data_IF_716552018248
#
_entry.id   IF_716552018248
#
_cell.length_a   1.000
_cell.length_b   1.000
_cell.length_c   1.000
_cell.angle_alpha   90.00
_cell.angle_beta   90.00
_cell.angle_gamma   90.00
#
_symmetry.space_group_name_H-M   'P 1'
#
loop_
_entity.id
_entity.type
_entity.pdbx_description
1 polymer ?
#
# COMPACT_ATOMS: atom_id res chain seq x y z
N UNK A 1 15.85 19.09 22.70
CA UNK A 1 14.73 19.19 23.91
C UNK A 1 13.64 18.66 23.86
N UNK A 2 12.69 18.09 25.04
CA UNK A 2 11.19 17.64 24.87
C UNK A 2 10.66 19.20 24.59
N UNK A 3 9.22 19.16 24.30
CA UNK A 3 8.27 20.30 24.27
C UNK A 3 7.00 19.63 24.51
N UNK A 4 6.84 20.32 25.99
CA UNK A 4 4.94 19.75 26.04
C UNK A 4 4.02 20.82 26.22
N UNK A 5 2.92 20.81 25.97
CA UNK A 5 1.60 21.55 25.57
C UNK A 5 0.76 21.01 26.26
N UNK A 6 -0.31 22.01 27.40
CA UNK A 6 -1.40 22.13 28.16
C UNK A 6 -2.42 21.57 27.49
N UNK A 7 -2.61 21.87 25.98
CA UNK A 7 -3.78 21.88 25.23
C UNK A 7 -3.31 21.87 24.39
N UNK A 8 -4.56 21.12 23.20
CA UNK A 8 -3.97 21.11 22.11
C UNK A 8 -3.81 22.31 21.03
N UNK A 9 -4.50 23.65 21.39
CA UNK A 9 -4.66 25.04 20.74
C UNK A 9 -3.28 26.03 21.55
N UNK A 10 -2.65 25.74 22.01
CA UNK A 10 -1.88 26.41 23.13
C UNK A 10 -0.06 25.96 22.34
N UNK A 11 0.88 26.79 22.07
CA UNK A 11 1.87 26.86 21.97
C UNK A 11 3.09 25.84 22.61
N UNK A 12 3.68 24.99 22.37
CA UNK A 12 4.61 24.57 22.60
C UNK A 12 5.85 25.21 23.59
N UNK A 13 5.76 24.31 24.56
CA UNK A 13 6.89 24.85 25.40
C UNK A 13 8.23 24.06 25.64
N UNK A 14 9.44 24.34 25.18
CA UNK A 14 10.57 23.66 25.57
C UNK A 14 10.90 23.69 27.45
N UNK A 15 10.87 22.06 27.35
CA UNK A 15 11.49 21.70 28.73
C UNK A 15 12.58 20.81 29.02
N UNK A 16 12.82 20.28 30.35
CA UNK A 16 13.96 19.51 30.30
C UNK A 16 13.29 18.08 30.58
N UNK A 17 13.93 16.74 30.32
CA UNK A 17 13.57 15.32 30.47
C UNK A 17 12.55 15.34 31.58
N UNK A 18 13.05 15.80 32.89
CA UNK A 18 12.27 15.20 34.03
C UNK A 18 11.26 15.67 34.24
N UNK A 19 10.81 16.83 33.67
CA UNK A 19 9.74 17.81 33.84
C UNK A 19 8.84 17.27 32.79
N UNK A 20 9.17 16.34 31.45
CA UNK A 20 8.70 16.18 30.24
C UNK A 20 7.91 14.30 30.91
N UNK A 21 9.01 13.47 31.05
CA UNK A 21 8.51 12.28 31.90
C UNK A 21 7.53 12.26 32.97
N UNK A 22 7.58 13.12 34.05
CA UNK A 22 6.75 13.56 35.23
C UNK A 22 5.68 13.85 34.55
N UNK A 23 5.30 14.79 33.39
CA UNK A 23 3.98 15.42 32.66
C UNK A 23 3.20 14.23 32.22
N UNK A 24 4.26 13.47 30.93
CA UNK A 24 3.89 12.18 30.78
C UNK A 24 2.93 10.92 32.02
N UNK A 25 3.82 10.97 32.38
CA UNK A 25 3.67 9.83 33.51
C UNK A 25 2.05 10.38 34.59
N UNK A 26 2.01 11.49 34.50
CA UNK A 26 1.02 11.98 35.31
C UNK A 26 -0.23 11.81 34.26
N UNK A 27 -0.16 12.20 33.22
CA UNK A 27 -1.44 12.41 32.26
C UNK A 27 -1.92 10.79 32.00
N UNK A 28 -0.99 10.03 31.77
CA UNK A 28 -1.17 9.03 31.73
C UNK A 28 -1.99 7.84 32.97
N UNK A 29 -1.22 8.27 34.31
CA UNK A 29 -1.93 7.35 35.05
C UNK A 29 -3.60 8.47 35.46
N UNK A 30 -3.58 9.52 34.95
CA UNK A 30 -5.04 10.34 35.30
C UNK A 30 -5.93 9.82 34.50
N UNK A 31 -5.73 9.27 32.92
CA UNK A 31 -6.57 8.59 31.90
C UNK A 31 -6.94 7.30 32.63
N UNK A 32 -5.92 6.53 32.91
CA UNK A 32 -6.22 5.22 33.02
C UNK A 32 -6.98 5.43 34.69
N UNK A 33 -6.74 5.98 35.17
CA UNK A 33 -7.77 6.30 36.64
C UNK A 33 -9.34 6.37 36.42
N UNK A 34 -9.33 7.31 35.01
CA UNK A 34 -10.46 7.39 34.90
C UNK A 34 -11.15 6.82 34.16
N UNK A 35 -10.27 6.12 33.12
CA UNK A 35 -10.87 5.40 31.87
C UNK A 35 -10.73 3.97 31.79
N UNK A 36 -10.26 3.63 33.31
CA UNK A 36 -9.88 2.27 33.06
C UNK A 36 -8.32 1.67 32.25
N UNK A 37 -8.22 -0.06 33.18
CA UNK A 37 -7.09 -0.55 32.52
C UNK A 37 -6.88 -0.43 31.10
N UNK A 38 -7.90 -0.41 30.25
CA UNK A 38 -7.24 -1.14 28.92
C UNK A 38 -7.77 0.05 27.91
N UNK A 39 -7.69 1.99 28.60
CA UNK A 39 -7.09 3.19 28.28
C UNK A 39 -5.99 3.05 27.78
N UNK A 40 -5.09 2.89 27.60
CA UNK A 40 -3.77 2.91 27.28
C UNK A 40 -2.83 1.89 26.57
N UNK A 41 -2.30 2.13 25.38
CA UNK A 41 -1.89 1.53 24.22
C UNK A 41 -0.41 1.87 23.79
N UNK A 42 0.16 0.79 23.39
CA UNK A 42 1.34 1.30 22.87
C UNK A 42 1.96 0.75 21.81
N UNK A 43 2.79 1.56 20.50
CA UNK A 43 2.66 1.27 19.41
C UNK A 43 4.06 1.67 19.54
N UNK A 44 4.82 0.43 18.35
CA UNK A 44 6.38 0.49 18.15
C UNK A 44 6.57 0.57 16.30
N UNK A 45 7.41 0.88 15.77
CA UNK A 45 8.01 1.19 14.52
C UNK A 45 8.64 -0.17 14.26
N UNK A 46 9.18 -0.49 13.26
CA UNK A 46 10.00 -1.30 12.67
C UNK A 46 11.42 -0.82 12.32
N UNK A 47 11.31 0.72 12.59
CA UNK A 47 12.68 1.64 12.64
C UNK A 47 13.07 1.76 14.19
N UNK A 48 12.15 1.21 15.10
CA UNK A 48 13.09 0.82 16.67
C UNK A 48 14.03 -0.29 16.51
N UNK A 49 14.72 -0.16 17.90
CA UNK A 49 15.64 -1.12 17.92
C UNK A 49 14.92 -2.59 18.30
N UNK A 50 15.46 -3.51 18.65
CA UNK A 50 14.55 -4.87 19.60
C UNK A 50 14.62 -4.01 21.08
N UNK A 51 15.41 -3.22 21.65
CA UNK A 51 15.54 -2.97 23.43
C UNK A 51 14.05 -1.96 23.43
N UNK A 52 14.28 -1.08 22.46
CA UNK A 52 12.70 -0.30 22.64
C UNK A 52 11.63 -0.87 22.44
N UNK A 53 10.97 -2.05 21.75
CA UNK A 53 9.90 -2.49 21.23
C UNK A 53 10.06 -2.89 22.48
N UNK A 54 10.76 -4.07 22.95
CA UNK A 54 10.66 -4.72 24.56
C UNK A 54 10.43 -3.56 25.33
N UNK A 55 10.94 -2.50 25.89
CA UNK A 55 10.94 -1.48 26.53
C UNK A 55 8.98 -1.03 26.50
N UNK A 56 8.55 -1.15 25.11
CA UNK A 56 7.00 0.00 24.84
C UNK A 56 6.23 -2.00 25.87
N UNK A 57 6.80 -2.41 24.99
CA UNK A 57 5.64 -3.80 25.43
C UNK A 57 5.79 -4.02 27.09
N UNK A 58 6.78 -3.86 27.96
CA UNK A 58 7.24 -4.18 28.84
C UNK A 58 6.42 -2.81 30.27
N UNK A 59 6.56 -1.77 29.88
CA UNK A 59 5.77 -0.80 29.76
C UNK A 59 4.11 -0.71 30.37
N UNK A 60 3.89 -1.27 28.59
CA UNK A 60 2.36 -1.27 28.81
C UNK A 60 1.53 -2.58 29.38
N UNK A 61 2.21 -3.76 29.49
CA UNK A 61 2.13 -5.03 30.00
C UNK A 61 2.73 -4.92 32.06
N UNK A 62 3.43 -4.30 31.96
CA UNK A 62 3.91 -4.32 33.67
C UNK A 62 3.27 -3.10 33.90
N UNK A 63 3.50 -2.24 33.98
CA UNK A 63 3.07 -1.05 34.11
C UNK A 63 1.43 -0.34 33.61
N UNK A 64 0.94 -0.44 33.33
CA UNK A 64 -0.45 -0.33 32.59
C UNK A 64 -1.38 -1.50 32.69
N UNK A 65 -0.48 -2.95 33.03
CA UNK A 65 -1.66 -3.91 33.29
C UNK A 65 -2.65 -4.71 32.08
N UNK A 66 -1.99 -4.11 30.62
CA UNK A 66 -2.88 -4.56 29.45
C UNK A 66 -2.12 -5.07 28.21
N UNK A 67 -2.49 -5.66 27.53
CA UNK A 67 -1.69 -6.05 26.16
C UNK A 67 -1.99 -5.89 25.21
N UNK A 68 -2.51 -4.24 25.09
CA UNK A 68 -2.91 -3.29 24.14
C UNK A 68 -1.31 -2.80 23.72
N UNK A 69 -0.64 -3.88 22.82
CA UNK A 69 0.22 -3.34 21.97
C UNK A 69 0.32 -4.18 20.56
N UNK A 70 1.26 -2.99 19.84
CA UNK A 70 1.06 -3.13 18.75
C UNK A 70 2.45 -2.66 17.90
N UNK A 71 2.36 -3.38 16.43
CA UNK A 71 3.52 -2.16 15.44
C UNK A 71 2.57 -1.71 14.41
N UNK A 72 3.57 -0.78 13.52
CA UNK A 72 3.12 0.37 12.21
C UNK A 72 3.36 -0.99 11.07
N UNK A 73 3.20 -2.55 11.47
CA UNK A 73 3.12 -3.60 10.28
C UNK A 73 1.18 -3.36 10.44
N UNK A 74 1.11 -3.76 11.35
CA UNK A 74 -0.68 -3.86 11.20
C UNK A 74 -1.09 -3.30 10.17
N UNK A 75 -1.24 -2.42 9.91
CA UNK A 75 -1.99 -1.47 8.78
C UNK A 75 -1.10 -1.42 7.67
N UNK A 76 0.69 -1.60 7.86
CA UNK A 76 1.06 -1.12 7.05
C UNK A 76 1.67 -2.69 6.01
N UNK A 77 1.90 -3.21 5.90
CA UNK A 77 2.09 -4.55 5.29
C UNK A 77 1.49 -6.09 5.70
N UNK A 78 1.15 -6.22 6.73
CA UNK A 78 0.84 -7.15 7.64
C UNK A 78 -0.52 -7.96 6.72
N UNK A 79 -1.28 -7.37 6.05
CA UNK A 79 -2.56 -7.42 5.27
C UNK A 79 -2.05 -8.00 4.21
N UNK A 80 -0.99 -7.33 3.65
CA UNK A 80 -0.24 -7.94 1.84
C UNK A 80 0.50 -9.08 2.04
N UNK A 81 1.73 -9.37 3.32
CA UNK A 81 2.18 -10.32 3.64
C UNK A 81 1.27 -11.41 3.77
N UNK A 82 -0.03 -11.41 4.49
CA UNK A 82 -1.30 -12.40 4.35
C UNK A 82 -1.56 -12.86 3.40
N UNK A 83 -2.03 -11.99 2.11
CA UNK A 83 -2.41 -12.02 0.86
C UNK A 83 -1.55 -12.58 0.21
N UNK A 84 0.08 -12.26 0.33
CA UNK A 84 1.17 -12.71 -0.63
C UNK A 84 1.15 -14.34 -0.07
N UNK A 85 1.19 -14.73 1.29
CA UNK A 85 1.04 -15.99 1.39
C UNK A 85 0.46 -17.14 1.13
N UNK A 86 -1.43 -16.21 1.24
CA UNK A 86 -2.25 -17.06 0.45
C UNK A 86 -2.00 -17.37 -0.64
N UNK A 87 -2.01 -16.52 -1.58
CA UNK A 87 -1.78 -16.74 -2.83
C UNK A 87 -0.75 -17.31 -3.73
N UNK A 88 0.59 -16.68 -3.45
CA UNK A 88 1.77 -16.99 -3.71
C UNK A 88 2.52 -18.22 -2.54
N UNK A 89 2.34 -18.66 -1.54
CA UNK A 89 2.63 -19.21 -1.02
C UNK A 89 4.06 -18.55 -0.34
N UNK A 90 4.39 -17.75 -0.68
CA UNK A 90 5.08 -16.40 0.12
C UNK A 90 5.19 -15.12 0.81
N UNK A 91 5.44 -14.58 1.65
CA UNK A 91 4.75 -13.29 2.40
C UNK A 91 5.93 -12.14 1.52
N UNK A 92 6.62 -12.33 0.30
CA UNK A 92 7.47 -11.90 -0.09
C UNK A 92 7.19 -11.75 -1.90
N UNK A 93 7.51 -10.08 -1.90
CA UNK A 93 7.38 -9.80 -3.56
C UNK A 93 8.40 -11.17 -4.71
N UNK A 94 7.67 -10.87 -5.45
CA UNK A 94 8.27 -12.27 -6.77
C UNK A 94 8.92 -11.73 -7.57
N UNK A 95 9.44 -10.19 -7.25
CA UNK A 95 10.84 -9.27 -8.03
C UNK A 95 11.69 -9.44 -6.99
N UNK A 96 13.08 -8.63 -8.22
CA UNK A 96 13.98 -8.07 -7.56
C UNK A 96 14.50 -6.74 -8.25
N UNK A 97 15.15 -5.99 -7.51
CA UNK A 97 15.31 -4.56 -8.33
C UNK A 97 15.53 -4.98 -9.83
N UNK A 98 16.07 -5.42 -10.43
CA UNK A 98 16.64 -5.98 -11.81
C UNK A 98 15.20 -6.74 -12.48
N UNK A 99 14.61 -6.95 -12.03
CA UNK A 99 13.18 -7.10 -12.86
C UNK A 99 12.88 -5.90 -13.77
N UNK A 100 12.71 -4.69 -13.03
CA UNK A 100 12.23 -3.28 -13.83
C UNK A 100 12.63 -3.56 -15.29
N UNK A 101 14.39 -3.82 -15.22
CA UNK A 101 15.22 -3.55 -16.39
C UNK A 101 14.53 -4.27 -17.85
N UNK A 102 13.51 -5.34 -17.20
CA UNK A 102 13.04 -6.33 -18.27
C UNK A 102 11.67 -6.22 -18.44
N UNK A 103 10.69 -5.35 -18.00
CA UNK A 103 9.29 -5.31 -17.81
C UNK A 103 9.18 -4.06 -19.29
N UNK A 104 8.13 -4.72 -20.14
CA UNK A 104 7.42 -3.54 -21.20
C UNK A 104 6.52 -2.65 -20.60
N UNK A 105 5.73 -2.99 -19.13
CA UNK A 105 4.37 -2.19 -18.72
C UNK A 105 4.96 -2.22 -17.52
N UNK A 106 4.76 -1.66 -16.90
CA UNK A 106 4.71 -1.44 -15.19
C UNK A 106 3.65 -0.87 -15.00
N UNK A 107 2.93 -0.62 -13.60
CA UNK A 107 2.17 -0.39 -13.13
C UNK A 107 2.67 0.09 -11.58
N UNK A 108 2.46 0.85 -11.43
CA UNK A 108 2.71 1.54 -9.93
C UNK A 108 1.81 2.24 -9.11
N UNK A 109 1.35 1.35 -8.57
CA UNK A 109 0.31 1.60 -7.34
C UNK A 109 0.35 1.89 -5.71
N UNK A 110 -0.11 2.28 -5.36
CA UNK A 110 -0.20 3.61 -4.37
C UNK A 110 1.19 3.83 -3.81
N UNK A 111 2.15 4.19 -4.49
CA UNK A 111 3.60 4.38 -4.29
C UNK A 111 4.04 5.63 -4.78
N UNK A 112 5.06 6.14 -3.90
CA UNK A 112 5.90 6.95 -4.88
C UNK A 112 7.10 6.75 -4.83
N UNK A 113 7.71 6.18 -5.57
CA UNK A 113 9.14 5.31 -5.84
C UNK A 113 10.25 6.78 -6.29
N UNK A 114 9.64 7.83 -6.54
CA UNK A 114 10.77 8.78 -6.83
C UNK A 114 10.92 9.41 -5.48
N UNK A 115 10.41 9.82 -4.23
CA UNK A 115 10.64 10.38 -3.50
C UNK A 115 10.88 9.07 -1.89
N UNK A 116 10.39 8.21 -2.02
CA UNK A 116 10.07 6.56 -1.07
C UNK A 116 11.50 5.91 -1.43
N UNK A 117 12.02 5.38 -2.79
CA UNK A 117 12.80 4.70 -3.10
C UNK A 117 13.44 5.16 -4.39
N UNK A 118 14.02 5.93 -4.32
CA UNK A 118 14.86 6.64 -5.49
C UNK A 118 15.88 5.91 -5.90
N UNK A 119 16.46 5.06 -5.42
CA UNK A 119 17.61 4.16 -6.40
C UNK A 119 16.56 3.11 -7.35
N UNK A 120 15.70 2.70 -6.71
CA UNK A 120 14.34 2.19 -7.91
C UNK A 120 13.90 2.79 -8.72
N UNK A 121 13.55 4.03 -8.16
CA UNK A 121 12.91 4.99 -9.33
C UNK A 121 13.87 5.72 -10.28
N UNK A 122 15.27 5.66 -9.76
CA UNK A 122 16.06 5.48 -11.16
C UNK A 122 16.10 4.67 -12.20
N UNK A 123 16.18 3.50 -11.49
CA UNK A 123 15.96 2.53 -12.56
C UNK A 123 14.93 2.38 -13.50
N UNK A 124 13.60 2.70 -12.76
CA UNK A 124 12.18 2.91 -13.49
C UNK A 124 12.52 3.66 -14.24
N UNK A 125 13.16 5.01 -14.39
CA UNK A 125 12.78 6.06 -15.16
C UNK A 125 13.85 5.74 -16.01
N UNK A 126 15.24 5.16 -16.00
CA UNK A 126 15.85 4.12 -17.15
C UNK A 126 15.18 3.40 -18.09
N UNK A 127 14.25 2.49 -17.39
CA UNK A 127 13.42 2.04 -18.62
C UNK A 127 12.41 2.43 -19.12
N UNK A 128 11.99 3.57 -18.57
CA UNK A 128 10.47 3.96 -19.23
C UNK A 128 11.58 4.89 -20.64
N UNK A 129 12.68 5.61 -20.05
CA UNK A 129 13.24 6.33 -21.45
C UNK A 129 13.41 5.23 -22.37
N UNK A 130 13.59 4.54 -22.08
CA UNK A 130 14.03 3.17 -23.40
C UNK A 130 12.54 2.34 -24.28
N UNK A 131 11.69 3.03 -23.91
CA UNK A 131 10.70 2.57 -24.13
C UNK A 131 9.24 2.15 -23.44
N UNK A 132 9.55 1.66 -22.48
CA UNK A 132 8.72 1.06 -21.33
C UNK A 132 7.47 1.87 -21.26
N UNK A 133 6.19 1.25 -21.29
CA UNK A 133 5.03 2.30 -20.34
C UNK A 133 4.48 2.13 -19.20
N UNK A 134 4.33 2.98 -18.80
CA UNK A 134 3.83 3.06 -17.25
C UNK A 134 2.54 3.67 -17.17
N UNK A 135 1.88 2.56 -16.04
CA UNK A 135 -0.04 3.01 -15.90
C UNK A 135 0.65 3.26 -13.99
N UNK A 136 0.40 4.47 -13.90
CA UNK A 136 0.05 5.05 -12.25
C UNK A 136 -0.94 4.92 -11.60
N UNK A 137 -1.23 4.27 -10.72
CA UNK A 137 -2.79 4.38 -10.06
C UNK A 137 -2.74 5.17 -8.94
N UNK A 138 -2.97 6.15 -8.75
CA UNK A 138 -2.73 6.86 -7.38
C UNK A 138 -3.93 8.21 -7.09
N UNK A 139 -4.31 8.56 -6.28
CA UNK A 139 -5.14 9.45 -5.96
C UNK A 139 -4.40 11.19 -6.23
N UNK A 140 -2.83 11.14 -6.15
CA UNK A 140 -2.26 12.25 -6.43
C UNK A 140 -1.13 12.18 -7.72
N UNK A 141 -1.27 12.96 -7.90
CA UNK A 141 -0.10 13.46 -9.39
C UNK A 141 0.93 13.13 -9.05
N UNK A 142 1.47 12.34 -8.58
CA UNK A 142 3.23 11.96 -8.76
C UNK A 142 4.35 12.40 -9.57
N UNK A 143 5.43 12.43 -9.27
CA UNK A 143 6.01 12.85 -10.13
C UNK A 143 6.21 11.97 -11.69
N UNK A 144 5.88 10.49 -11.41
CA UNK A 144 5.72 9.60 -12.65
C UNK A 144 4.56 9.72 -13.12
N UNK A 145 3.77 10.73 -12.92
CA UNK A 145 2.59 11.01 -13.77
C UNK A 145 2.79 11.62 -14.75
N UNK A 146 3.85 13.04 -14.50
CA UNK A 146 4.32 13.70 -15.80
C UNK A 146 5.71 14.74 -14.65
N UNK A 147 6.77 14.15 -15.77
CA UNK A 147 8.19 15.07 -14.86
C UNK A 147 8.68 15.47 -16.45
N UNK A 148 10.20 15.93 -16.46
CA UNK A 148 11.10 15.94 -17.57
C UNK A 148 11.36 14.67 -17.73
N UNK A 149 10.94 14.24 -19.43
CA UNK A 149 11.40 13.10 -19.77
C UNK A 149 10.75 12.03 -19.36
N UNK A 150 9.61 11.92 -18.55
CA UNK A 150 9.06 10.70 -18.50
C UNK A 150 7.12 11.54 -18.21
N UNK A 151 6.52 10.24 -18.80
CA UNK A 151 4.87 10.43 -18.92
C UNK A 151 4.19 9.12 -19.00
N UNK A 152 3.56 9.41 -17.95
CA UNK A 152 2.67 7.94 -17.86
C UNK A 152 1.90 7.74 -18.80
N UNK A 153 1.70 6.49 -19.52
CA UNK A 153 0.32 6.02 -20.69
C UNK A 153 -0.69 6.39 -20.11
N UNK A 154 -1.08 6.07 -18.72
CA UNK A 154 -2.31 6.00 -17.94
C UNK A 154 -2.29 6.61 -16.72
N UNK A 155 -2.69 7.56 -16.06
CA UNK A 155 -2.97 7.71 -14.73
C UNK A 155 -4.66 7.76 -14.45
N UNK A 156 -4.79 6.72 -13.22
CA UNK A 156 -6.17 6.06 -12.46
C UNK A 156 -6.18 7.04 -11.49
N UNK A 157 -6.23 7.93 -11.33
CA UNK A 157 -6.47 9.12 -10.26
C UNK A 157 -7.78 8.69 -9.40
N UNK A 158 -7.81 7.34 -8.58
CA UNK A 158 -9.13 7.12 -8.00
C UNK A 158 -9.13 7.76 -6.83
N UNK A 159 -10.15 7.41 -5.96
CA UNK A 159 -10.90 7.81 -4.87
C UNK A 159 -9.90 6.85 -4.11
N UNK A 160 -9.63 7.67 -2.77
CA UNK A 160 -8.68 6.85 -1.45
C UNK A 160 -9.67 5.99 -1.45
N UNK A 161 -9.45 4.96 -1.25
CA UNK A 161 -10.63 3.58 -0.42
C UNK A 161 -10.94 2.24 -1.50
N UNK A 162 -10.70 3.09 -2.99
CA UNK A 162 -11.38 2.06 -3.95
C UNK A 162 -10.55 1.37 -4.81
N UNK A 163 -9.01 1.22 -4.49
CA UNK A 163 -7.76 0.12 -5.01
C UNK A 163 -8.91 -1.19 -5.62
N UNK A 164 -9.25 -1.67 -4.40
CA UNK A 164 -10.22 -2.69 -4.94
C UNK A 164 -11.29 -2.77 -6.25
N UNK A 165 -11.73 -1.82 -6.37
CA UNK A 165 -12.95 -1.57 -7.50
C UNK A 165 -12.29 -1.56 -8.89
N UNK A 166 -10.90 -0.77 -8.64
CA UNK A 166 -10.06 -0.39 -9.82
C UNK A 166 -9.68 -1.58 -10.37
N UNK A 167 -8.45 -2.54 -9.31
CA UNK A 167 -7.93 -3.91 -9.67
C UNK A 167 -8.90 -4.52 -10.11
N UNK A 168 -10.16 -4.58 -9.55
CA UNK A 168 -10.80 -5.64 -9.95
C UNK A 168 -11.35 -5.27 -11.26
N UNK A 169 -11.91 -4.05 -11.69
CA UNK A 169 -12.23 -3.49 -12.78
C UNK A 169 -11.11 -4.12 -14.07
N UNK A 170 -10.20 -3.66 -13.69
CA UNK A 170 -8.67 -3.84 -14.41
C UNK A 170 -8.96 -5.48 -14.73
N UNK A 171 -9.11 -6.31 -14.08
CA UNK A 171 -9.29 -7.81 -14.22
C UNK A 171 -10.22 -8.49 -14.82
N UNK A 172 -11.55 -7.70 -14.72
CA UNK A 172 -12.90 -8.20 -15.10
C UNK A 172 -12.78 -7.39 -16.82
N UNK A 173 -12.10 -6.72 -17.34
CA UNK A 173 -12.03 -6.15 -18.77
C UNK A 173 -10.66 -7.31 -19.03
N UNK A 174 -9.78 -8.15 -18.74
CA UNK A 174 -8.85 -8.61 -18.57
C UNK A 174 -9.09 -10.34 -18.88
N UNK A 175 -10.21 -10.61 -17.95
CA UNK A 175 -10.97 -11.93 -18.21
C UNK A 175 -12.09 -12.04 -19.04
N UNK A 176 -13.24 -10.90 -19.46
CA UNK A 176 -14.24 -10.69 -20.42
C UNK A 176 -13.40 -10.08 -21.41
N UNK A 177 -12.33 -10.15 -22.20
CA UNK A 177 -12.04 -9.51 -23.59
C UNK A 177 -10.93 -10.93 -23.67
N UNK A 178 -10.60 -11.50 -23.19
CA UNK A 178 -9.49 -12.91 -23.07
C UNK A 178 -8.62 -12.42 -23.14
N UNK A 179 -7.57 -11.40 -22.31
CA UNK A 179 -6.97 -11.34 -22.26
C UNK A 179 -5.71 -11.78 -21.53
N UNK A 180 -6.17 -12.55 -20.87
CA UNK A 180 -5.36 -14.26 -20.18
C UNK A 180 -4.68 -14.83 -20.63
N UNK A 181 -3.38 -15.32 -20.55
CA UNK A 181 -2.62 -16.08 -20.74
C UNK A 181 -3.11 -17.27 -20.05
N UNK A 182 -3.85 -18.15 -20.85
CA UNK A 182 -4.46 -19.48 -20.09
C UNK A 182 -3.36 -20.61 -20.48
N UNK A 183 -2.34 -20.28 -21.02
CA UNK A 183 -1.47 -21.82 -21.24
C UNK A 183 -0.57 -21.46 -19.32
N UNK A 184 -0.11 -19.79 -19.13
CA UNK A 184 0.75 -19.93 -18.04
C UNK A 184 -0.06 -20.09 -16.13
N UNK A 185 -2.04 -20.10 -16.63
CA UNK A 185 -2.46 -19.96 -15.75
C UNK A 185 -2.53 -21.62 -15.65
N UNK A 186 -2.88 -22.30 -16.73
CA UNK A 186 -2.67 -24.03 -16.80
C UNK A 186 -1.79 -24.72 -16.28
N UNK A 187 -0.53 -23.73 -15.98
CA UNK A 187 0.64 -24.60 -15.45
C UNK A 187 0.93 -24.12 -14.06
N UNK A 188 0.76 -22.97 -13.81
CA UNK A 188 0.53 -22.17 -12.89
C UNK A 188 0.35 -21.89 -11.26
N UNK A 189 -1.26 -22.26 -12.08
CA UNK A 189 -2.60 -21.75 -11.11
C UNK A 189 -3.46 -23.10 -10.94
N UNK A 190 -4.12 -22.85 -10.03
CA UNK A 190 -4.87 -23.81 -9.61
C UNK A 190 -6.16 -23.72 -10.48
N UNK A 191 -6.48 -24.56 -11.54
CA UNK A 191 -7.58 -24.15 -12.85
C UNK A 191 -8.90 -24.13 -12.55
N UNK A 192 -9.20 -25.15 -11.73
CA UNK A 192 -10.65 -24.44 -10.99
C UNK A 192 -11.00 -23.67 -10.79
N UNK A 193 -10.36 -22.88 -9.29
CA UNK A 193 -10.44 -21.63 -8.54
C UNK A 193 -9.68 -20.34 -9.69
N UNK A 194 -9.39 -20.83 -10.64
CA UNK A 194 -9.04 -19.48 -11.78
C UNK A 194 -10.81 -19.58 -12.35
N UNK A 195 -11.54 -20.60 -12.76
CA UNK A 195 -12.78 -20.32 -13.32
C UNK A 195 -13.89 -20.15 -12.22
N UNK A 196 -13.29 -20.37 -11.06
CA UNK A 196 -14.15 -19.80 -10.15
C UNK A 196 -14.14 -18.41 -10.23
N UNK A 197 -12.54 -18.04 -10.01
CA UNK A 197 -12.54 -16.41 -10.06
C UNK A 197 -13.24 -15.61 -11.29
N UNK A 198 -12.82 -16.05 -12.15
CA UNK A 198 -13.27 -15.89 -13.63
C UNK A 198 -14.97 -15.21 -13.80
N UNK A 199 -15.26 -16.34 -13.44
CA UNK A 199 -17.02 -16.13 -13.34
C UNK A 199 -17.03 -15.37 -12.59
N UNK A 200 -16.75 -15.31 -11.41
CA UNK A 200 -17.01 -13.59 -10.59
C UNK A 200 -16.34 -12.63 -10.76
N UNK A 201 -15.54 -12.25 -11.64
CA UNK A 201 -14.96 -11.05 -11.86
C UNK A 201 -15.62 -10.84 -13.14
N UNK A 202 -16.07 -11.65 -13.80
CA UNK A 202 -17.46 -11.27 -14.84
C UNK A 202 -18.63 -10.43 -14.99
N UNK A 203 -18.64 -10.87 -13.44
CA UNK A 203 -19.79 -10.27 -13.40
C UNK A 203 -20.23 -8.48 -14.07
N UNK A 204 -21.19 -7.69 -14.69
CA UNK A 204 -20.94 -6.59 -15.01
C UNK A 204 -20.97 -5.65 -13.49
N UNK A 205 -21.37 -6.05 -12.45
CA UNK A 205 -21.03 -5.05 -11.61
C UNK A 205 -19.93 -4.58 -11.04
N UNK A 206 -18.23 -5.41 -11.74
CA UNK A 206 -16.83 -5.38 -11.47
C UNK A 206 -16.66 -4.77 -13.09
N UNK A 207 -17.24 -4.41 -13.70
CA UNK A 207 -16.99 -3.11 -15.10
C UNK A 207 -16.65 -2.25 -14.49
N UNK A 208 -15.20 -1.65 -15.79
CA UNK A 208 -14.97 -0.02 -16.09
C UNK A 208 -16.53 0.75 -15.49
N UNK A 209 -17.62 0.42 -16.10
CA UNK A 209 -18.36 1.48 -16.51
C UNK A 209 -18.93 1.36 -15.08
N UNK A 210 -19.66 0.56 -14.38
CA UNK A 210 -19.80 0.04 -13.01
C UNK A 210 -19.26 0.67 -12.03
N UNK A 211 -17.97 1.06 -11.85
CA UNK A 211 -17.22 0.79 -10.88
C UNK A 211 -16.57 2.69 -11.21
N UNK A 212 -16.72 3.28 -12.26
CA UNK A 212 -17.02 4.81 -12.51
C UNK A 212 -17.24 5.45 -11.45
N UNK A 213 -18.27 5.53 -11.47
CA UNK A 213 -19.01 6.50 -9.88
C UNK A 213 -18.67 6.54 -8.71
N UNK A 214 -17.85 5.02 -8.61
CA UNK A 214 -16.91 4.86 -7.01
C UNK A 214 -15.55 5.38 -6.99
N UNK A 215 -14.90 4.76 -8.02
CA UNK A 215 -13.95 4.92 -8.35
C UNK A 215 -13.58 6.55 -8.45
N UNK A 216 -13.99 7.27 -9.59
CA UNK A 216 -13.63 8.27 -9.77
C UNK A 216 -12.87 8.28 -11.52
N UNK A 217 -12.34 6.98 -11.85
CA UNK A 217 -11.32 6.99 -12.96
C UNK A 217 -12.49 6.54 -13.93
N UNK A 218 -12.23 7.50 -15.05
CA UNK A 218 -13.54 6.99 -16.30
C UNK A 218 -13.10 6.08 -16.93
N UNK A 219 -13.95 5.36 -17.42
CA UNK A 219 -14.49 3.53 -17.54
C UNK A 219 -13.77 3.62 -19.39
N UNK A 220 -13.62 4.34 -20.08
CA UNK A 220 -12.53 4.29 -21.18
C UNK A 220 -10.67 4.47 -20.70
N UNK A 221 -10.54 5.01 -19.50
CA UNK A 221 -9.37 5.31 -19.44
C UNK A 221 -8.63 3.96 -18.94
N UNK A 222 -9.73 3.60 -17.67
CA UNK A 222 -9.27 2.29 -17.15
C UNK A 222 -9.14 1.27 -18.22
N UNK A 223 -10.19 1.10 -18.96
CA UNK A 223 -10.52 -0.21 -20.06
C UNK A 223 -9.07 0.28 -21.09
N UNK A 224 -8.52 1.31 -21.23
CA UNK A 224 -7.06 1.32 -22.03
C UNK A 224 -6.03 0.93 -21.06
N UNK A 225 -6.01 0.94 -20.11
CA UNK A 225 -4.65 1.19 -19.04
C UNK A 225 -5.08 -1.21 -18.51
N UNK A 226 -6.00 -1.27 -18.49
CA UNK A 226 -6.07 -2.82 -18.45
C UNK A 226 -5.57 -3.28 -19.55
N UNK A 227 -6.37 -3.12 -20.87
CA UNK A 227 -5.61 -3.90 -22.20
C UNK A 227 -4.17 -3.53 -22.40
N UNK A 228 -3.42 -2.22 -22.30
CA UNK A 228 -2.00 -1.66 -22.05
C UNK A 228 -1.54 -3.10 -21.36
N UNK A 229 -1.95 -3.19 -20.09
CA UNK A 229 -1.00 -3.99 -18.88
C UNK A 229 -1.29 -5.89 -19.74
N UNK A 230 -2.27 -5.98 -19.90
CA UNK A 230 -2.42 -7.34 -20.64
C UNK A 230 -1.86 -8.20 -21.79
N UNK A 231 -1.21 -6.64 -22.61
CA UNK A 231 -1.43 -6.98 -24.26
C UNK A 231 0.67 -6.28 -24.26
N UNK A 232 1.00 -5.89 -23.54
CA UNK A 232 2.46 -4.84 -23.55
C UNK A 232 3.12 -6.03 -23.42
N UNK A 233 3.41 -6.92 -23.45
CA UNK A 233 4.45 -7.74 -23.30
C UNK A 233 4.89 -8.21 -21.31
N UNK A 234 6.08 -8.09 -21.05
CA UNK A 234 6.48 -8.74 -19.85
C UNK A 234 5.68 -7.41 -18.76
N UNK A 235 4.59 -7.57 -18.19
CA UNK A 235 3.97 -6.48 -17.49
C UNK A 235 4.79 -6.64 -15.93
N UNK A 236 4.96 -5.68 -14.88
CA UNK A 236 5.02 -5.50 -13.48
C UNK A 236 4.21 -4.50 -12.97
N UNK A 237 4.14 -4.90 -11.64
CA UNK A 237 3.54 -4.16 -10.95
C UNK A 237 4.33 -4.10 -9.33
N UNK A 238 4.50 -2.61 -9.21
CA UNK A 238 4.91 -2.45 -8.41
C UNK A 238 4.07 -1.48 -7.13
N UNK A 239 3.70 -1.87 -6.04
CA UNK A 239 2.84 -1.25 -5.34
C UNK A 239 3.89 -0.84 -3.85
N UNK A 240 3.11 0.18 -2.87
CA UNK A 240 3.31 1.05 -1.84
C UNK A 240 2.66 -0.18 -0.69
N UNK A 241 2.91 -0.06 0.68
CA UNK A 241 2.27 -0.48 1.60
C UNK A 241 0.87 0.31 1.58
N UNK A 242 -0.33 -0.42 2.16
CA UNK A 242 -1.53 -0.21 2.72
C UNK A 242 -2.48 0.36 1.46
N UNK A 243 -2.15 -0.75 0.50
CA UNK A 243 -3.10 -0.95 -1.09
C UNK A 243 -3.99 -1.72 -0.80
#
# INVERSE_FOLDING_TARGET
SPMIRDRIDQPWREVGWDEAIAFAATRLRDIQARHGVRSIGGITSSRCTNEETYLVQKLIRQVFGNNNTDTCARVCHSPTGYRLRTTFGTSAGTQDFDSVEHSDVVIVIGANPTDAHPVFGSRLKQRLRQGAKLIVIDPRRIDLVRSPHIEAAHHLALRPGTNVAVVSAMAHVIVTEGLHDEGFIRTRCDWDEFQHYAAFIADPRHSPEATEALTGVPAATLRAAARLFATGGNGAIYYGLGV
#
